data_IF_686495646060
#
_entry.id   IF_686495646060
#
_cell.length_a   1.000
_cell.length_b   1.000
_cell.length_c   1.000
_cell.angle_alpha   90.00
_cell.angle_beta   90.00
_cell.angle_gamma   90.00
#
_symmetry.space_group_name_H-M   'P 1'
#
loop_
_entity.id
_entity.type
_entity.pdbx_description
1 polymer ?
#
# COMPACT_ATOMS: atom_id res chain seq x y z
N UNK A 1 13.22 10.38 -23.79
CA UNK A 1 13.28 8.98 -23.32
C UNK A 1 14.13 8.53 -21.97
N UNK A 2 14.79 9.31 -21.19
CA UNK A 2 15.77 9.27 -20.60
C UNK A 2 15.66 8.66 -19.36
N UNK A 3 14.01 8.83 -18.67
CA UNK A 3 13.10 8.07 -17.26
C UNK A 3 13.47 7.07 -17.66
N UNK A 4 12.51 6.28 -18.86
CA UNK A 4 12.09 4.93 -18.68
C UNK A 4 13.53 4.10 -18.71
N UNK A 5 14.36 4.39 -19.73
CA UNK A 5 15.59 3.51 -19.22
C UNK A 5 16.32 3.56 -18.68
N UNK A 6 15.86 4.85 -17.36
CA UNK A 6 16.81 4.99 -16.33
C UNK A 6 16.41 3.84 -15.27
N UNK A 7 15.01 3.91 -14.89
CA UNK A 7 14.03 2.93 -14.31
C UNK A 7 13.73 1.55 -14.94
N UNK A 8 14.49 1.41 -16.20
CA UNK A 8 14.55 -0.10 -16.37
C UNK A 8 16.29 -0.62 -15.90
N UNK A 9 17.27 -0.07 -16.28
CA UNK A 9 18.43 -0.21 -15.48
C UNK A 9 18.58 -0.12 -14.73
N UNK A 10 17.81 0.19 -13.75
CA UNK A 10 17.55 0.60 -11.56
C UNK A 10 17.41 -1.29 -11.50
N UNK A 11 15.70 -1.32 -12.54
CA UNK A 11 14.97 -3.32 -12.22
C UNK A 11 16.08 -4.12 -12.60
N UNK A 12 16.52 -3.82 -13.70
CA UNK A 12 17.33 -4.52 -13.85
C UNK A 12 19.19 -4.76 -12.93
N UNK A 13 19.24 -3.96 -12.50
CA UNK A 13 20.54 -3.63 -11.86
C UNK A 13 20.39 -4.60 -9.88
N UNK A 14 19.05 -4.20 -9.53
CA UNK A 14 18.43 -5.01 -8.56
C UNK A 14 18.36 -6.13 -8.68
N UNK A 15 17.98 -6.53 -10.33
CA UNK A 15 17.43 -8.23 -10.46
C UNK A 15 16.19 -8.41 -9.97
N UNK A 16 15.62 -8.97 -10.84
CA UNK A 16 14.31 -9.19 -10.94
C UNK A 16 13.62 -9.97 -9.85
N UNK A 17 13.99 -11.22 -9.59
CA UNK A 17 14.03 -12.54 -8.54
C UNK A 17 14.02 -11.49 -6.80
N UNK A 18 15.41 -10.39 -6.71
CA UNK A 18 15.18 -9.57 -5.71
C UNK A 18 14.15 -8.80 -5.54
N UNK A 19 13.83 -8.39 -6.68
CA UNK A 19 12.89 -7.10 -6.91
C UNK A 19 11.33 -7.30 -6.57
N UNK A 20 10.82 -9.14 -7.26
CA UNK A 20 9.77 -9.79 -6.88
C UNK A 20 9.84 -10.10 -5.41
N UNK A 21 10.59 -10.57 -4.88
CA UNK A 21 10.80 -11.11 -3.55
C UNK A 21 10.64 -9.48 -2.51
N UNK A 22 11.72 -8.77 -2.68
CA UNK A 22 11.11 -7.35 -2.39
C UNK A 22 9.58 -6.77 -2.03
N UNK A 23 8.89 -6.95 -3.32
CA UNK A 23 7.36 -6.13 -2.89
C UNK A 23 7.23 -7.47 -2.50
N UNK A 24 6.92 -9.04 -2.70
CA UNK A 24 5.94 -9.62 -1.70
C UNK A 24 6.33 -9.85 -0.17
N UNK A 25 7.60 -9.45 0.28
CA UNK A 25 7.81 -9.40 1.58
C UNK A 25 7.34 -8.19 2.21
N UNK A 26 7.24 -6.75 1.57
CA UNK A 26 6.92 -5.57 2.07
C UNK A 26 5.26 -6.05 2.39
N UNK A 27 5.00 -6.83 1.00
CA UNK A 27 3.09 -7.11 1.12
C UNK A 27 3.05 -7.91 2.37
N UNK A 28 3.75 -8.81 2.43
CA UNK A 28 3.51 -9.56 3.94
C UNK A 28 3.75 -8.76 4.94
N UNK A 29 4.81 -8.03 5.27
CA UNK A 29 4.85 -6.90 6.34
C UNK A 29 3.65 -5.69 6.59
N UNK A 30 2.90 -5.49 5.68
CA UNK A 30 1.89 -4.76 5.50
C UNK A 30 0.55 -5.48 5.56
N UNK A 31 0.64 -7.07 5.20
CA UNK A 31 -0.43 -7.37 5.69
C UNK A 31 -0.75 -7.90 7.16
N UNK A 32 -0.02 -8.18 7.81
CA UNK A 32 0.50 -8.54 9.00
C UNK A 32 0.23 -7.19 9.74
N UNK A 33 0.52 -6.14 9.65
CA UNK A 33 0.70 -5.26 10.46
C UNK A 33 -0.97 -4.76 10.28
N UNK A 34 -1.31 -4.58 8.91
CA UNK A 34 -2.80 -4.38 9.10
C UNK A 34 -3.36 -5.15 9.96
N UNK A 35 -3.60 -5.88 9.65
CA UNK A 35 -4.15 -7.38 10.30
C UNK A 35 -4.40 -7.28 11.93
N UNK A 36 -2.63 -6.76 12.54
CA UNK A 36 -2.92 -6.91 13.97
C UNK A 36 -3.90 -5.35 14.23
N UNK A 37 -3.82 -4.79 13.43
CA UNK A 37 -4.98 -3.40 13.64
C UNK A 37 -6.24 -3.24 13.16
N UNK A 38 -6.43 -5.03 13.32
CA UNK A 38 -8.29 -5.11 12.51
C UNK A 38 -8.25 -5.21 11.64
N UNK A 39 -7.55 -4.08 10.52
CA UNK A 39 -8.38 -4.47 9.07
C UNK A 39 -8.20 -5.32 8.07
N UNK A 40 -9.52 -5.39 7.39
CA UNK A 40 -9.70 -6.84 6.41
C UNK A 40 -8.92 -6.60 4.90
N UNK A 41 -8.34 -7.25 3.96
CA UNK A 41 -8.35 -7.43 2.85
C UNK A 41 -9.36 -7.98 2.23
N UNK A 42 -9.61 -7.22 0.97
CA UNK A 42 -11.32 -7.76 -0.03
C UNK A 42 -10.57 -8.61 -0.65
N UNK A 43 -9.56 -9.19 -1.07
CA UNK A 43 -9.18 -10.18 -1.83
C UNK A 43 -8.85 -11.73 -0.86
N UNK A 44 -9.52 -12.57 -1.16
CA UNK A 44 -8.64 -13.77 -0.95
C UNK A 44 -7.16 -14.35 -0.74
N UNK A 45 -6.26 -14.76 0.28
CA UNK A 45 -4.81 -14.65 -0.08
C UNK A 45 -4.39 -15.11 -1.13
N UNK A 46 -4.54 -16.15 -1.45
CA UNK A 46 -4.07 -16.83 -2.82
C UNK A 46 -4.33 -16.50 -4.24
N UNK A 47 -4.79 -15.02 -4.39
CA UNK A 47 -5.60 -14.45 -4.97
C UNK A 47 -4.72 -12.97 -4.98
N UNK A 48 -4.47 -12.33 -3.96
CA UNK A 48 -3.70 -10.86 -3.41
C UNK A 48 -2.55 -10.85 -5.12
N UNK A 49 -2.58 -9.38 -5.20
CA UNK A 49 -1.38 -9.13 -5.57
C UNK A 49 -0.53 -8.04 -4.79
N UNK A 50 1.15 -8.57 -4.84
CA UNK A 50 1.42 -7.69 -3.67
C UNK A 50 1.93 -6.29 -4.32
N UNK A 51 1.34 -6.29 -5.41
CA UNK A 51 1.78 -4.83 -5.85
C UNK A 51 0.88 -3.54 -5.25
N UNK A 52 -0.03 -3.82 -4.89
CA UNK A 52 -1.65 -3.21 -4.78
C UNK A 52 -2.72 -4.12 -3.48
N UNK A 53 -2.78 -3.39 -2.61
CA UNK A 53 -3.45 -3.71 -1.74
C UNK A 53 -4.50 -3.30 -1.55
N UNK A 54 -5.94 -4.14 -1.12
CA UNK A 54 -7.01 -3.70 -0.82
C UNK A 54 -7.34 -4.07 -0.10
N UNK A 55 -8.20 -3.10 1.28
CA UNK A 55 -7.83 -3.20 2.37
C UNK A 55 -9.59 -2.53 2.80
N UNK A 56 -10.34 -3.24 3.43
CA UNK A 56 -11.33 -3.00 3.69
C UNK A 56 -11.86 -1.58 4.70
N UNK A 57 -12.03 -0.96 4.11
CA UNK A 57 -12.32 0.34 5.25
C UNK A 57 -13.17 0.01 6.12
N UNK A 58 -12.90 0.37 7.25
CA UNK A 58 -13.96 -0.26 9.03
C UNK A 58 -15.15 0.81 9.22
N UNK A 59 -15.91 0.27 9.58
CA UNK A 59 -17.52 0.79 9.56
C UNK A 59 -17.19 1.93 10.54
N UNK A 60 -17.80 3.07 9.67
CA UNK A 60 -18.01 4.41 10.63
C UNK A 60 -16.52 5.09 10.31
N UNK A 61 -15.78 4.62 9.48
CA UNK A 61 -14.18 5.67 9.19
C UNK A 61 -14.69 6.19 7.79
N UNK A 62 -14.49 7.50 7.62
CA UNK A 62 -14.71 8.07 6.74
C UNK A 62 -12.88 8.32 5.37
N UNK A 63 -13.62 7.50 3.78
CA UNK A 63 -12.68 7.30 3.32
C UNK A 63 -11.64 8.68 3.03
N UNK A 64 -12.84 9.79 2.89
CA UNK A 64 -12.16 11.02 2.45
C UNK A 64 -10.96 11.84 3.58
N UNK A 65 -11.69 11.98 4.58
CA UNK A 65 -11.32 12.32 5.66
C UNK A 65 -9.77 11.86 6.03
N UNK A 66 -9.49 10.41 6.25
CA UNK A 66 -8.87 9.77 6.45
C UNK A 66 -7.57 9.86 5.01
N UNK A 67 -8.00 9.46 4.15
CA UNK A 67 -6.92 10.00 3.05
C UNK A 67 -6.28 11.22 2.93
N UNK A 68 -7.30 12.30 3.39
CA UNK A 68 -6.95 14.00 3.42
C UNK A 68 -5.81 13.78 4.31
N UNK A 69 -6.11 13.63 5.66
CA UNK A 69 -4.96 13.67 6.64
C UNK A 69 -3.68 12.89 6.33
N UNK A 70 -3.58 11.48 5.90
CA UNK A 70 -2.43 10.80 5.57
C UNK A 70 -1.78 11.53 4.91
N UNK A 71 -2.43 12.39 3.53
CA UNK A 71 -1.91 13.12 3.05
C UNK A 71 -0.92 15.17 3.37
N UNK A 72 -1.66 15.40 4.23
CA UNK A 72 -1.89 16.40 4.50
C UNK A 72 -0.67 16.50 6.18
N UNK A 73 -1.07 15.59 6.83
CA UNK A 73 -0.10 15.84 8.19
C UNK A 73 1.00 14.62 8.05
N UNK A 74 1.04 13.38 7.07
CA UNK A 74 1.80 12.98 7.09
C UNK A 74 2.52 12.41 5.67
N UNK A 75 2.14 13.54 4.84
CA UNK A 75 2.81 13.38 3.15
C UNK A 75 2.94 11.96 2.70
N UNK A 76 1.84 11.01 2.91
CA UNK A 76 1.41 9.69 2.86
C UNK A 76 -0.08 9.64 1.74
N UNK A 77 0.38 9.17 0.67
CA UNK A 77 -0.58 9.05 -0.25
C UNK A 77 -1.12 7.57 -0.31
N UNK A 78 -2.48 7.24 -0.03
CA UNK A 78 -3.29 6.02 -0.63
C UNK A 78 -4.70 6.21 -1.37
N UNK A 79 -4.83 5.41 -2.26
CA UNK A 79 -5.88 5.57 -3.09
C UNK A 79 -7.16 5.09 -2.49
N UNK A 80 -8.16 5.79 -2.86
CA UNK A 80 -9.50 4.72 -2.31
C UNK A 80 -9.77 4.20 -3.39
N UNK A 81 -10.78 3.36 -3.36
CA UNK A 81 -11.61 2.36 -4.21
C UNK A 81 -11.85 3.48 -5.23
N UNK A 82 -12.73 2.45 -6.11
CA UNK A 82 -13.41 2.97 -7.77
C UNK A 82 -14.63 1.81 -7.98
N UNK A 83 -15.38 2.62 -8.51
CA UNK A 83 -16.73 2.15 -9.01
C UNK A 83 -17.25 1.62 -7.64
N UNK A 84 -17.92 0.27 -8.39
CA UNK A 84 -18.72 -0.55 -6.67
C UNK A 84 -17.77 -0.54 -5.79
N UNK A 85 -16.68 -0.20 -5.71
CA UNK A 85 -15.60 0.31 -4.24
C UNK A 85 -15.68 1.49 -3.41
N UNK A 86 -15.79 2.21 -4.33
CA UNK A 86 -15.85 3.88 -3.54
C UNK A 86 -16.35 4.21 -2.31
N UNK A 87 -15.82 4.62 -1.60
CA UNK A 87 -15.41 5.22 -0.32
C UNK A 87 -15.50 3.29 0.79
N UNK A 88 -15.15 2.31 0.19
CA UNK A 88 -15.60 1.19 0.90
C UNK A 88 -14.19 0.22 1.43
N UNK A 89 -13.19 0.58 0.55
CA UNK A 89 -11.82 0.26 0.32
C UNK A 89 -10.74 1.14 0.01
N UNK A 90 -9.45 0.90 0.67
CA UNK A 90 -8.29 1.57 0.11
C UNK A 90 -7.41 0.67 -0.92
N UNK A 91 -7.27 1.06 -1.51
CA UNK A 91 -6.11 0.69 -2.23
C UNK A 91 -4.44 1.07 -2.11
N UNK A 92 -3.69 0.35 -1.16
CA UNK A 92 -2.43 0.96 -0.85
C UNK A 92 -1.26 0.51 -2.11
N UNK A 93 -0.18 1.04 -2.57
CA UNK A 93 0.58 0.79 -3.77
C UNK A 93 1.99 0.48 -3.03
N UNK A 94 2.47 -0.80 -3.30
CA UNK A 94 3.52 -0.89 -2.99
C UNK A 94 4.52 -1.43 -4.08
N UNK A 95 4.92 0.33 -4.93
CA UNK A 95 5.22 0.05 -6.38
C UNK A 95 6.32 0.91 -6.19
N UNK A 96 7.52 0.26 -7.35
CA UNK A 96 9.11 0.88 -7.40
C UNK A 96 9.43 1.37 -5.91
N UNK A 97 9.71 2.62 -6.02
CA UNK A 97 10.43 3.13 -4.95
C UNK A 97 9.73 2.93 -3.61
N UNK A 98 8.08 3.25 -3.32
CA UNK A 98 7.26 2.66 -2.47
C UNK A 98 7.50 1.76 -1.67
N UNK A 99 7.28 0.66 -2.58
CA UNK A 99 8.23 -0.96 -1.98
C UNK A 99 9.36 -1.19 -0.49
N UNK A 100 9.11 -0.03 0.04
CA UNK A 100 10.17 0.06 1.08
C UNK A 100 9.78 -0.64 2.35
N UNK A 101 10.04 -0.94 3.58
CA UNK A 101 9.81 -1.56 4.74
C UNK A 101 9.60 -0.09 5.19
N UNK A 102 10.15 0.85 5.65
CA UNK A 102 10.17 2.22 6.81
C UNK A 102 8.70 3.06 5.33
N UNK A 103 8.20 3.02 4.82
CA UNK A 103 6.64 3.24 3.60
C UNK A 103 6.09 2.21 5.20
N UNK A 104 5.72 1.19 4.79
CA UNK A 104 4.66 0.24 5.43
C UNK A 104 4.79 1.06 6.48
N UNK A 105 5.53 1.02 7.40
CA UNK A 105 5.52 1.09 9.18
C UNK A 105 5.43 2.74 9.00
N UNK A 106 5.73 3.40 8.57
CA UNK A 106 4.67 5.22 8.38
C UNK A 106 3.71 5.15 8.25
N UNK A 107 3.31 4.08 6.82
CA UNK A 107 1.43 4.31 6.80
C UNK A 107 0.94 3.47 8.36
N UNK A 108 1.16 2.01 8.93
CA UNK A 108 0.86 1.66 9.84
C UNK A 108 0.51 2.63 10.77
N UNK A 109 1.71 3.37 11.09
CA UNK A 109 1.43 4.24 12.72
C UNK A 109 1.00 5.58 12.71
N UNK A 110 0.61 6.03 11.07
CA UNK A 110 -0.25 7.00 11.04
C UNK A 110 -1.68 6.67 11.11
N UNK A 111 -1.86 5.52 10.72
CA UNK A 111 -3.18 4.68 10.79
C UNK A 111 -3.61 4.70 12.03
N UNK A 112 -2.63 3.91 13.11
CA UNK A 112 -2.86 4.39 14.01
C UNK A 112 -3.19 5.15 15.19
N UNK A 113 -2.45 6.54 14.45
CA UNK A 113 -2.42 7.79 15.07
C UNK A 113 -4.14 8.53 14.77
N UNK A 114 -4.20 8.16 13.81
CA UNK A 114 -5.67 8.83 13.05
C UNK A 114 -6.88 8.35 13.07
N UNK A 115 -7.28 7.17 13.36
CA UNK A 115 -7.93 6.15 14.13
C UNK A 115 -8.01 5.64 15.52
#
# INVERSE_FOLDING_TARGET
MYALREALRLVLEEGLEKRFARHRENHLLLRDRLQDLGFEFLVAEPYRLPMLNAVIIPDGVDDASVRSRLLNEYNIEIGGGLGAFAGKVWRIGLMGESSDANHVHMLVEALKTIL
#
